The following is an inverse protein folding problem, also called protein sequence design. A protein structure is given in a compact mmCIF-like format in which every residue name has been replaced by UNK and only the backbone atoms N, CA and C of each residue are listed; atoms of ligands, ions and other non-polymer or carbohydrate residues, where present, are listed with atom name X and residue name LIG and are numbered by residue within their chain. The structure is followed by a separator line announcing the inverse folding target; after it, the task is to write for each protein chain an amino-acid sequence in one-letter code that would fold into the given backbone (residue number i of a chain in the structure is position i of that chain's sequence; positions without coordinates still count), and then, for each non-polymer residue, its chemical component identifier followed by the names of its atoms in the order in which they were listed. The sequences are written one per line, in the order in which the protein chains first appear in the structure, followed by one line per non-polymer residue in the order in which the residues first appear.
data_IF_408662710176
#
_entry.id   IF_408662710176
#
_cell.length_a   1.000
_cell.length_b   1.000
_cell.length_c   1.000
_cell.angle_alpha   90.00
_cell.angle_beta   90.00
_cell.angle_gamma   90.00
#
_symmetry.space_group_name_H-M   'P 1'
#
loop_
_entity.id
_entity.type
_entity.pdbx_description
1 polymer ?
#
# COMPACT_ATOMS: atom_id res chain seq x y z
N UNK A 1 49.96 -42.11 -0.96
CA UNK A 1 50.36 -40.86 -0.22
C UNK A 1 49.55 -39.90 -0.75
N UNK A 2 49.44 -39.41 -2.24
CA UNK A 2 49.02 -38.13 -2.70
C UNK A 2 47.65 -38.35 -3.02
N UNK A 3 47.04 -39.06 -2.97
CA UNK A 3 45.68 -39.16 -3.13
C UNK A 3 44.93 -38.67 -1.74
N UNK A 4 45.43 -38.86 -0.49
CA UNK A 4 45.20 -38.86 1.32
C UNK A 4 45.26 -37.50 1.06
N UNK A 5 46.34 -36.95 0.66
CA UNK A 5 46.91 -35.60 0.74
C UNK A 5 45.66 -34.29 -0.13
N UNK A 6 45.33 -34.65 -1.48
CA UNK A 6 44.34 -34.15 -2.21
C UNK A 6 43.03 -34.23 -1.31
N UNK A 7 42.66 -35.31 -0.99
CA UNK A 7 41.54 -35.91 -0.18
C UNK A 7 41.36 -34.54 1.02
N UNK A 8 43.00 -34.28 2.18
CA UNK A 8 42.98 -33.84 2.91
C UNK A 8 42.68 -31.81 2.40
N UNK A 9 43.42 -31.80 1.67
CA UNK A 9 43.30 -30.03 0.73
C UNK A 9 42.04 -29.88 0.30
N UNK A 10 41.03 -30.93 0.13
CA UNK A 10 39.62 -30.51 -0.68
C UNK A 10 38.61 -30.21 0.54
N UNK A 11 39.12 -31.21 1.64
CA UNK A 11 38.17 -31.04 2.72
C UNK A 11 38.48 -29.43 3.51
N UNK A 12 39.73 -29.05 3.58
CA UNK A 12 39.77 -28.04 4.38
C UNK A 12 39.46 -26.47 3.39
N UNK A 13 39.35 -26.78 2.04
CA UNK A 13 38.61 -25.40 1.32
C UNK A 13 37.37 -25.78 1.60
N UNK A 14 36.56 -26.98 1.61
CA UNK A 14 35.26 -26.94 1.87
C UNK A 14 34.48 -25.96 2.91
N UNK A 15 35.77 -26.40 3.74
CA UNK A 15 35.10 -25.89 5.40
C UNK A 15 34.94 -24.29 5.19
N UNK A 16 35.41 -23.71 3.96
CA UNK A 16 35.23 -22.35 3.91
C UNK A 16 34.41 -21.84 2.66
N UNK A 17 33.56 -22.43 2.37
CA UNK A 17 32.62 -22.48 1.39
C UNK A 17 31.03 -22.18 2.13
N UNK A 18 30.79 -21.78 3.59
CA UNK A 18 29.84 -21.97 4.20
C UNK A 18 30.02 -20.56 4.74
N UNK A 19 28.99 -19.55 4.76
CA UNK A 19 28.57 -18.56 5.10
C UNK A 19 28.74 -16.91 4.49
N UNK A 20 28.12 -17.20 3.31
CA UNK A 20 27.29 -16.02 2.40
C UNK A 20 25.41 -16.66 3.20
N UNK A 21 26.14 -15.36 4.65
CA UNK A 21 24.70 -15.28 5.49
C UNK A 21 23.98 -14.00 4.87
N UNK A 22 22.92 -14.47 4.57
CA UNK A 22 21.67 -13.08 4.19
C UNK A 22 20.77 -12.62 5.76
N UNK A 23 22.05 -12.17 6.30
CA UNK A 23 21.60 -11.62 7.33
C UNK A 23 20.92 -10.53 6.91
N UNK A 24 19.54 -9.94 7.77
CA UNK A 24 18.94 -8.97 8.04
C UNK A 24 17.77 -9.04 8.65
N UNK A 25 17.23 -7.70 9.12
CA UNK A 25 16.08 -7.59 9.98
C UNK A 25 14.68 -7.26 8.51
N UNK A 26 13.90 -7.88 8.63
CA UNK A 26 13.00 -6.86 7.80
C UNK A 26 12.03 -6.24 8.95
N UNK A 27 11.59 -5.17 8.64
CA UNK A 27 10.73 -4.50 9.78
C UNK A 27 9.26 -4.09 9.46
N UNK A 28 8.57 -4.58 9.97
CA UNK A 28 6.56 -4.68 8.84
C UNK A 28 5.80 -3.58 10.08
N UNK A 29 5.39 -2.85 9.06
CA UNK A 29 3.98 -1.88 10.49
C UNK A 29 3.06 -2.23 9.70
N UNK A 30 2.03 -2.91 10.23
CA UNK A 30 0.58 -2.49 9.60
C UNK A 30 0.04 -1.33 10.50
N UNK A 31 -0.54 -0.94 10.18
CA UNK A 31 -1.58 0.43 10.42
C UNK A 31 -3.08 0.46 9.91
N UNK A 32 -3.70 0.18 11.15
CA UNK A 32 -5.29 0.16 10.71
C UNK A 32 -5.85 1.03 11.29
N UNK A 33 -6.25 2.21 10.20
CA UNK A 33 -7.37 3.00 10.46
C UNK A 33 -9.19 3.17 10.94
N UNK A 34 -9.42 3.37 11.65
CA UNK A 34 -10.83 3.36 12.04
C UNK A 34 -11.42 3.83 11.17
N UNK A 35 -12.84 2.88 11.37
CA UNK A 35 -13.62 3.73 10.43
C UNK A 35 -14.25 4.82 9.67
N UNK A 36 -13.89 5.45 9.12
CA UNK A 36 -14.50 7.19 8.47
C UNK A 36 -16.21 6.82 8.28
N UNK A 37 -16.33 7.86 8.58
CA UNK A 37 -17.47 8.57 8.64
C UNK A 37 -18.14 9.66 7.28
N UNK A 38 -19.02 9.25 6.46
CA UNK A 38 -18.86 9.78 5.32
C UNK A 38 -20.61 10.40 5.43
N UNK A 39 -20.16 12.42 5.64
CA UNK A 39 -22.02 12.87 6.13
C UNK A 39 -22.53 13.80 4.62
N UNK A 40 -23.53 13.19 3.78
CA UNK A 40 -24.43 13.72 2.45
C UNK A 40 -25.45 14.63 2.65
N UNK A 41 -25.61 14.59 3.94
CA UNK A 41 -26.97 15.18 4.71
C UNK A 41 -26.97 16.87 4.54
N UNK A 42 -25.42 17.36 4.72
CA UNK A 42 -25.60 19.05 5.27
C UNK A 42 -24.57 19.17 3.99
N UNK A 43 -24.00 18.54 3.12
CA UNK A 43 -23.60 19.65 2.31
C UNK A 43 -23.65 20.01 0.95
N UNK A 44 -24.22 20.78 0.42
CA UNK A 44 -24.65 21.02 -0.89
C UNK A 44 -23.57 21.52 -2.45
N UNK A 45 -22.30 20.60 -1.95
CA UNK A 45 -21.35 20.49 -3.05
C UNK A 45 -20.61 19.11 -2.96
N UNK A 46 -20.26 18.56 -1.87
CA UNK A 46 -19.54 17.52 -1.71
C UNK A 46 -19.70 16.97 -0.16
N UNK A 47 -19.94 15.42 -0.26
CA UNK A 47 -19.62 15.05 1.20
C UNK A 47 -19.09 15.15 1.71
N UNK A 48 -18.84 15.49 3.07
CA UNK A 48 -17.96 15.22 4.21
C UNK A 48 -17.16 13.85 4.76
N UNK A 49 -16.01 13.59 4.59
CA UNK A 49 -15.60 12.21 4.82
C UNK A 49 -14.58 12.75 5.99
N UNK A 50 -14.69 12.57 7.56
CA UNK A 50 -14.21 12.25 8.30
C UNK A 50 -13.33 11.16 9.15
N UNK A 51 -12.17 11.21 8.43
CA UNK A 51 -11.33 9.82 9.24
C UNK A 51 -10.46 9.33 10.53
N UNK A 52 -11.02 10.46 11.13
CA UNK A 52 -10.47 11.66 12.45
C UNK A 52 -9.02 12.18 12.37
N UNK A 53 -8.22 11.87 13.61
CA UNK A 53 -6.57 12.88 13.18
C UNK A 53 -5.71 12.02 11.94
N UNK A 54 -6.18 11.35 11.08
CA UNK A 54 -5.42 10.23 10.29
C UNK A 54 -5.03 10.93 8.69
N UNK A 55 -4.67 12.08 8.43
CA UNK A 55 -4.22 12.82 7.65
C UNK A 55 -4.24 11.86 6.37
N UNK A 56 -3.24 10.91 6.53
CA UNK A 56 -2.70 9.44 5.43
C UNK A 56 -4.58 8.34 5.17
N UNK A 57 -5.13 8.39 6.11
CA UNK A 57 -6.26 7.92 5.70
C UNK A 57 -7.58 8.61 4.88
N UNK A 58 -7.42 10.27 5.17
CA UNK A 58 -8.27 11.02 4.10
C UNK A 58 -8.85 10.40 2.97
N UNK A 59 -9.85 10.36 2.16
CA UNK A 59 -9.52 10.31 1.14
C UNK A 59 -9.81 11.12 0.12
N UNK A 60 -9.50 11.05 -1.31
CA UNK A 60 -9.29 12.55 -2.00
C UNK A 60 -11.07 12.48 -2.58
N UNK A 61 -11.93 13.36 -2.22
CA UNK A 61 -13.18 13.59 -2.76
C UNK A 61 -13.25 15.03 -4.23
N UNK A 62 -13.10 13.92 -5.25
CA UNK A 62 -13.74 14.55 -6.71
C UNK A 62 -15.18 15.05 -7.41
N UNK A 63 -15.43 16.07 -7.67
CA UNK A 63 -16.82 15.99 -8.35
C UNK A 63 -17.23 16.36 -9.90
N UNK A 64 -17.43 15.89 -10.30
CA UNK A 64 -17.99 16.03 -11.94
C UNK A 64 -19.07 16.41 -12.03
N UNK A 65 -19.39 17.69 -12.57
CA UNK A 65 -21.24 17.67 -13.30
C UNK A 65 -20.91 16.77 -14.69
N UNK A 66 -22.31 16.01 -14.20
CA UNK A 66 -22.58 15.19 -15.99
C UNK A 66 -23.21 15.98 -16.74
N UNK A 67 -22.33 16.32 -18.34
CA UNK A 67 -22.71 16.82 -19.48
C UNK A 67 -24.34 16.19 -19.76
N UNK A 68 -25.56 17.01 -20.13
CA UNK A 68 -26.57 16.32 -20.04
C UNK A 68 -26.65 15.27 -21.54
N UNK A 69 -27.41 14.24 -21.11
CA UNK A 69 -27.67 13.46 -22.47
C UNK A 69 -28.98 13.98 -22.65
N UNK A 70 -28.92 14.40 -24.06
CA UNK A 70 -30.62 14.20 -24.66
C UNK A 70 -31.22 15.62 -24.09
N UNK A 71 -32.50 15.62 -23.92
CA UNK A 71 -33.48 17.15 -23.57
C UNK A 71 -33.39 17.73 -22.51
N UNK A 72 -33.04 16.70 -21.28
CA UNK A 72 -33.34 16.97 -20.38
C UNK A 72 -32.19 17.38 -19.11
N UNK A 73 -32.23 19.02 -19.16
CA UNK A 73 -30.97 19.84 -17.99
C UNK A 73 -31.24 18.88 -16.24
N UNK A 74 -30.32 17.56 -16.60
CA UNK A 74 -30.20 17.28 -15.43
C UNK A 74 -29.36 18.34 -14.41
N UNK A 75 -28.84 18.34 -13.18
CA UNK A 75 -28.03 18.95 -12.47
C UNK A 75 -27.37 17.59 -11.92
N UNK A 76 -27.40 16.57 -12.07
CA UNK A 76 -26.67 15.72 -11.51
C UNK A 76 -24.74 15.74 -11.82
N UNK A 77 -24.35 15.39 -10.53
CA UNK A 77 -23.03 15.23 -10.11
C UNK A 77 -22.98 14.02 -9.73
N UNK A 78 -21.63 13.73 -9.90
CA UNK A 78 -20.77 12.10 -9.75
C UNK A 78 -19.70 12.65 -8.81
N UNK A 79 -19.80 12.21 -7.76
CA UNK A 79 -19.20 12.47 -6.40
C UNK A 79 -18.38 11.11 -6.32
N UNK A 80 -16.82 11.29 -6.16
CA UNK A 80 -16.10 9.97 -6.19
C UNK A 80 -14.66 10.19 -5.02
N UNK A 81 -15.26 8.91 -4.39
CA UNK A 81 -14.01 9.11 -3.01
C UNK A 81 -12.93 7.68 -3.56
N UNK A 82 -11.75 8.27 -3.65
CA UNK A 82 -10.45 7.48 -3.81
C UNK A 82 -9.58 7.65 -2.24
N UNK A 83 -9.00 6.29 -1.80
CA UNK A 83 -8.17 5.95 -1.18
C UNK A 83 -6.96 5.50 -1.88
#
# INVERSE_FOLDING_TARGET
MTKALLMAIGLVIAQQAFAGSTTGSINVRLVIYSRCEVNSVRSPSSPQVDCGRQSSAQPRVTQTVLKRQGSRTTNDRLVTIEW
#
